data_IF_411095798541
#
_entry.id   IF_411095798541
#
_cell.length_a   1.000
_cell.length_b   1.000
_cell.length_c   1.000
_cell.angle_alpha   90.00
_cell.angle_beta   90.00
_cell.angle_gamma   90.00
#
_symmetry.space_group_name_H-M   'P 1'
#
loop_
_entity.id
_entity.type
_entity.pdbx_description
1 polymer ?
#
# COMPACT_ATOMS: atom_id res chain seq x y z
N UNK A 1 34.55 -4.35 -9.63
CA UNK A 1 33.29 -3.60 -9.32
C UNK A 1 32.19 -4.04 -8.80
N UNK A 2 32.59 -3.92 -6.97
CA UNK A 2 31.43 -4.90 -6.22
C UNK A 2 30.36 -4.86 -6.46
N UNK A 3 29.24 -5.77 -6.26
CA UNK A 3 27.63 -5.19 -6.32
C UNK A 3 26.86 -4.28 -5.27
N UNK A 4 26.41 -3.32 -5.40
CA UNK A 4 25.78 -2.42 -4.82
C UNK A 4 25.05 -3.58 -4.04
N UNK A 5 24.52 -3.63 -2.44
CA UNK A 5 23.41 -4.32 -2.30
C UNK A 5 22.43 -3.38 -2.60
N UNK A 6 21.21 -4.10 -3.71
CA UNK A 6 20.15 -3.59 -4.10
C UNK A 6 19.40 -3.81 -2.61
N UNK A 7 18.86 -2.63 -1.88
CA UNK A 7 18.24 -2.86 -0.30
C UNK A 7 16.83 -3.07 -0.72
N UNK A 8 16.41 -3.89 -0.99
CA UNK A 8 15.88 -4.82 -2.00
C UNK A 8 14.10 -4.67 -1.80
N UNK A 9 13.59 -3.11 -2.18
CA UNK A 9 12.48 -2.82 -2.39
C UNK A 9 12.63 -2.88 -4.06
N UNK A 10 12.07 -4.36 -4.42
CA UNK A 10 12.15 -4.03 -5.94
C UNK A 10 10.05 -3.68 -5.71
N UNK A 11 9.69 -3.07 -6.58
CA UNK A 11 8.41 -2.27 -6.71
C UNK A 11 7.15 -4.10 -6.81
N UNK A 12 7.86 -4.67 -7.71
CA UNK A 12 7.64 -6.02 -8.18
C UNK A 12 7.05 -7.00 -7.47
N UNK A 13 7.70 -6.91 -5.76
CA UNK A 13 7.49 -8.00 -4.70
C UNK A 13 6.54 -7.44 -3.74
N UNK A 14 5.80 -6.55 -4.04
CA UNK A 14 4.72 -6.27 -3.06
C UNK A 14 3.50 -6.88 -3.52
N UNK A 15 2.58 -7.38 -2.13
CA UNK A 15 1.61 -7.94 -2.29
C UNK A 15 0.43 -7.24 -2.83
N UNK A 16 -0.53 -7.76 -3.91
CA UNK A 16 -1.35 -6.71 -4.44
C UNK A 16 -2.38 -5.53 -3.94
N UNK A 17 -2.71 -6.39 -2.48
CA UNK A 17 -3.20 -5.52 -0.93
C UNK A 17 -2.27 -4.21 -0.87
N UNK A 18 -1.18 -4.47 -0.59
CA UNK A 18 -0.34 -3.40 -0.44
C UNK A 18 0.16 -2.44 -1.06
N UNK A 19 -0.06 -2.70 -2.84
CA UNK A 19 -0.13 -1.98 -3.57
C UNK A 19 -1.17 -0.80 -3.61
N UNK A 20 -2.39 -1.86 -3.38
CA UNK A 20 -3.69 -0.57 -3.07
C UNK A 20 -3.76 0.31 -2.37
N UNK A 21 -2.87 -0.33 -0.97
CA UNK A 21 -2.77 0.32 0.18
C UNK A 21 -2.06 1.99 -0.47
N UNK A 22 -0.82 1.76 -0.68
CA UNK A 22 0.06 3.15 -1.14
C UNK A 22 -0.96 3.76 -2.49
N UNK A 23 -2.04 2.97 -3.02
CA UNK A 23 -2.83 4.07 -4.35
C UNK A 23 -3.32 4.65 -3.37
N UNK A 24 -4.06 4.06 -2.62
CA UNK A 24 -4.91 4.81 -1.90
C UNK A 24 -4.32 5.96 -0.94
N UNK A 25 -3.69 5.55 -0.20
CA UNK A 25 -2.69 7.12 0.15
C UNK A 25 -2.40 8.03 -0.46
N UNK A 26 -1.96 7.78 -2.06
CA UNK A 26 -1.35 9.15 -3.10
C UNK A 26 -2.76 9.64 -3.50
N UNK A 27 -3.57 8.82 -3.32
CA UNK A 27 -5.04 9.33 -3.82
C UNK A 27 -5.82 10.27 -3.16
N UNK A 28 -5.46 10.53 -1.66
CA UNK A 28 -5.90 11.30 -0.55
C UNK A 28 -6.98 10.67 0.09
N UNK A 29 -7.91 11.36 1.14
CA UNK A 29 -9.05 10.59 2.05
C UNK A 29 -10.06 10.51 1.34
N UNK A 30 -10.57 11.53 0.28
CA UNK A 30 -11.55 11.84 -0.40
C UNK A 30 -11.88 10.89 -1.27
N UNK A 31 -10.57 10.60 -2.35
CA UNK A 31 -10.85 9.92 -3.40
C UNK A 31 -11.10 8.22 -3.18
N UNK A 32 -10.02 8.11 -2.32
CA UNK A 32 -9.83 6.75 -1.45
C UNK A 32 -11.13 6.38 -0.67
N UNK A 33 -11.87 6.95 -0.47
CA UNK A 33 -13.48 6.74 0.66
C UNK A 33 -14.14 6.62 -0.53
N UNK A 34 -14.33 6.71 -1.68
CA UNK A 34 -15.10 6.23 -2.32
C UNK A 34 -14.69 4.85 -3.52
N UNK A 35 -13.48 4.68 -3.75
CA UNK A 35 -12.33 3.59 -3.76
C UNK A 35 -13.24 2.49 -2.97
N UNK A 36 -12.96 3.06 -1.37
CA UNK A 36 -13.13 1.79 -0.57
C UNK A 36 -14.74 1.29 -0.45
N UNK A 37 -15.44 2.19 -1.05
CA UNK A 37 -17.01 1.97 -0.52
C UNK A 37 -17.74 0.93 -2.19
N UNK A 38 -16.70 0.99 -3.15
CA UNK A 38 -17.21 -0.10 -3.68
C UNK A 38 -16.51 -1.63 -4.04
N UNK A 39 -15.65 -1.52 -2.69
CA UNK A 39 -15.26 -2.78 -2.26
C UNK A 39 -16.27 -3.66 -1.50
N UNK A 40 -15.50 -5.01 -1.25
CA UNK A 40 -16.63 -6.04 0.00
C UNK A 40 -16.06 -5.79 1.18
N UNK A 41 -16.39 -6.10 2.59
CA UNK A 41 -15.89 -5.79 3.71
C UNK A 41 -14.78 -6.48 4.40
N UNK A 42 -14.77 -7.79 3.12
CA UNK A 42 -13.33 -8.50 3.08
C UNK A 42 -12.29 -7.85 2.68
N UNK A 43 -12.49 -7.49 1.77
CA UNK A 43 -11.51 -6.50 1.04
C UNK A 43 -11.29 -4.84 1.74
N UNK A 44 -11.69 -4.52 2.30
CA UNK A 44 -11.34 -3.36 2.84
C UNK A 44 -10.89 -3.52 4.06
N UNK A 45 -11.06 -5.04 4.79
CA UNK A 45 -10.73 -5.27 6.13
C UNK A 45 -8.60 -5.90 5.78
N UNK A 46 -8.66 -6.73 4.48
CA UNK A 46 -7.82 -7.07 3.95
C UNK A 46 -6.73 -5.13 3.33
N UNK A 47 -7.20 -4.72 3.29
CA UNK A 47 -6.33 -2.86 2.43
C UNK A 47 -6.24 -2.68 3.70
N UNK A 48 -7.29 -2.13 4.44
CA UNK A 48 -6.90 -1.63 5.67
C UNK A 48 -6.13 -1.24 6.65
N UNK A 49 -5.58 -2.82 6.93
CA UNK A 49 -4.71 -4.01 7.91
C UNK A 49 -3.11 -3.28 6.77
N UNK A 50 -3.09 -3.34 5.58
CA UNK A 50 -1.74 -3.06 4.79
C UNK A 50 -1.79 -1.70 4.65
N UNK A 51 -2.86 -1.04 4.57
CA UNK A 51 -2.70 0.73 4.88
C UNK A 51 -2.28 1.25 5.73
N UNK A 52 -2.32 0.78 7.31
CA UNK A 52 -1.90 1.23 8.66
C UNK A 52 -0.23 0.66 8.24
N UNK A 53 0.05 -0.62 7.96
CA UNK A 53 1.89 -0.75 7.44
C UNK A 53 2.38 0.13 6.73
N UNK A 54 1.84 0.77 5.96
CA UNK A 54 2.40 1.72 4.88
C UNK A 54 2.75 2.97 5.69
N UNK A 55 1.31 3.46 6.35
CA UNK A 55 1.80 4.59 6.91
C UNK A 55 3.04 4.84 7.48
N UNK A 56 3.31 3.63 8.17
CA UNK A 56 4.47 3.72 9.25
C UNK A 56 5.79 3.17 8.51
N UNK A 57 5.74 3.69 7.10
CA UNK A 57 7.46 3.49 6.31
C UNK A 57 7.28 5.05 5.85
N UNK A 58 6.26 5.97 5.84
CA UNK A 58 6.13 7.40 5.43
C UNK A 58 6.67 7.68 6.52
N UNK A 59 6.57 7.52 7.67
CA UNK A 59 7.45 8.27 8.93
C UNK A 59 8.85 8.72 9.31
N UNK A 60 9.58 7.98 8.31
CA UNK A 60 11.11 7.93 8.24
C UNK A 60 11.39 8.74 7.28
#
# INVERSE_FOLDING_TARGET
>A
MSPIPDCGVSPFQLDGATKAALVLLALGPDTAALVLRSLTETEIKRISTRLIAVRQLDLT
#
